data_IF_247493010570
#
_entry.id   IF_247493010570
#
_cell.length_a   1.000
_cell.length_b   1.000
_cell.length_c   1.000
_cell.angle_alpha   90.00
_cell.angle_beta   90.00
_cell.angle_gamma   90.00
#
_symmetry.space_group_name_H-M   'P 1'
#
loop_
_entity.id
_entity.type
_entity.pdbx_description
1 polymer ?
#
# COMPACT_ATOMS: atom_id res chain seq x y z
N UNK A 1 9.90 -30.65 -0.51
CA UNK A 1 9.24 -30.64 0.38
C UNK A 1 7.87 -29.60 -0.02
N UNK A 2 6.75 -30.65 0.16
CA UNK A 2 5.50 -29.44 0.43
C UNK A 2 5.60 -28.28 1.52
N UNK A 3 5.54 -27.13 1.07
CA UNK A 3 5.24 -26.01 1.72
C UNK A 3 3.83 -25.79 2.05
N UNK A 4 3.06 -26.45 3.29
CA UNK A 4 2.05 -26.17 3.66
C UNK A 4 2.16 -24.55 3.54
N UNK A 5 0.98 -24.00 2.83
CA UNK A 5 0.93 -22.84 2.04
C UNK A 5 -0.14 -22.39 3.47
N UNK A 6 0.39 -21.47 4.24
CA UNK A 6 -1.31 -20.43 5.19
C UNK A 6 -2.06 -19.92 4.92
N UNK A 7 -2.66 -20.04 5.53
CA UNK A 7 -4.19 -19.01 4.31
C UNK A 7 -3.89 -17.53 4.96
N UNK A 8 -3.08 -17.12 6.18
CA UNK A 8 -2.87 -15.75 6.67
C UNK A 8 -1.80 -15.15 5.49
N UNK A 9 -0.62 -16.37 5.10
CA UNK A 9 -0.29 -15.68 4.16
C UNK A 9 -0.24 -15.58 2.82
N UNK A 10 -0.85 -15.89 2.06
CA UNK A 10 -1.94 -15.61 0.78
C UNK A 10 -2.83 -14.60 1.04
N UNK A 11 -3.64 -14.25 1.86
CA UNK A 11 -4.15 -12.90 2.42
C UNK A 11 -2.70 -11.76 2.40
N UNK A 12 -1.91 -12.02 3.14
CA UNK A 12 -0.70 -11.10 3.54
C UNK A 12 -0.38 -10.56 2.29
N UNK A 13 0.06 -12.10 1.02
CA UNK A 13 0.60 -11.17 -0.35
C UNK A 13 -0.08 -10.73 -1.32
N UNK A 14 -1.68 -11.40 -0.98
CA UNK A 14 -2.87 -10.51 -1.90
C UNK A 14 -2.88 -9.02 -1.80
N UNK A 15 -2.92 -8.46 -0.56
CA UNK A 15 -2.89 -7.14 0.26
C UNK A 15 -1.67 -6.54 -0.43
N UNK A 16 -0.36 -7.27 0.03
CA UNK A 16 1.19 -6.14 -0.93
C UNK A 16 0.77 -6.80 -2.32
N UNK A 17 0.65 -7.05 -3.19
CA UNK A 17 0.30 -6.98 -4.97
C UNK A 17 -0.70 -6.15 -5.33
N UNK A 18 -1.92 -6.17 -4.30
CA UNK A 18 -2.74 -5.23 -4.63
C UNK A 18 -2.48 -3.65 -4.01
N UNK A 19 -1.55 -3.66 -3.41
CA UNK A 19 -1.25 -2.11 -3.09
C UNK A 19 0.26 -1.93 -3.84
N UNK A 20 0.67 -2.59 -4.58
CA UNK A 20 1.58 -2.53 -5.56
C UNK A 20 1.17 -2.29 -6.84
N UNK A 21 -0.12 -2.73 -7.54
CA UNK A 21 -0.94 -2.41 -8.51
C UNK A 21 -1.18 -1.33 -8.32
N UNK A 22 -2.00 -0.41 -7.17
CA UNK A 22 -2.14 0.65 -7.00
C UNK A 22 -1.20 1.41 -7.04
N UNK A 23 -0.35 1.54 -6.70
CA UNK A 23 0.87 2.16 -6.65
C UNK A 23 1.47 2.40 -8.02
N UNK A 24 1.25 1.27 -8.68
CA UNK A 24 1.98 1.33 -10.52
C UNK A 24 1.14 2.10 -11.28
N UNK A 25 -0.41 2.11 -11.21
CA UNK A 25 -1.45 2.79 -12.04
C UNK A 25 -1.59 4.07 -11.15
N UNK A 26 -0.77 4.17 -10.23
CA UNK A 26 -1.48 5.50 -9.78
C UNK A 26 0.02 6.58 -9.28
N UNK A 27 0.59 6.15 -9.81
CA UNK A 27 2.03 6.47 -9.70
C UNK A 27 2.07 8.47 -9.72
N UNK A 28 1.87 9.04 -10.69
CA UNK A 28 2.16 10.27 -11.29
C UNK A 28 1.59 10.99 -10.03
N UNK A 29 -0.23 10.39 -9.88
CA UNK A 29 -0.75 11.58 -8.61
C UNK A 29 -0.23 11.25 -7.18
N UNK A 30 0.20 9.95 -6.65
CA UNK A 30 0.86 9.38 -5.50
C UNK A 30 2.34 10.37 -5.24
N UNK A 31 3.32 10.14 -6.04
CA UNK A 31 4.81 10.63 -6.61
C UNK A 31 4.57 12.62 -5.84
N UNK A 32 3.29 12.99 -6.94
CA UNK A 32 3.19 14.29 -6.82
C UNK A 32 3.00 14.72 -5.54
N UNK A 33 1.33 14.34 -5.22
CA UNK A 33 0.82 14.45 -3.93
C UNK A 33 2.11 14.23 -2.82
N UNK A 34 3.04 13.41 -2.66
CA UNK A 34 3.79 13.12 -1.55
C UNK A 34 5.33 14.34 -1.95
N UNK A 35 5.67 14.88 -2.76
CA UNK A 35 6.41 15.67 -3.11
C UNK A 35 5.97 16.83 -3.06
N UNK A 36 4.58 17.97 -2.99
CA UNK A 36 4.01 18.99 -2.99
C UNK A 36 2.46 18.30 -2.86
N UNK A 37 1.72 18.52 -1.51
CA UNK A 37 0.60 17.88 -0.93
C UNK A 37 -0.23 19.23 -1.15
N UNK A 38 -1.42 18.68 -1.84
CA UNK A 38 -2.52 19.42 -2.28
C UNK A 38 -3.52 18.89 -3.38
N UNK A 39 -4.97 18.88 -3.14
CA UNK A 39 -6.06 17.68 -3.50
C UNK A 39 -6.43 18.51 -5.09
N UNK A 40 -6.64 19.99 -4.56
CA UNK A 40 -6.96 20.39 -5.68
C UNK A 40 -5.85 20.92 -7.19
N UNK A 41 -5.18 21.59 -6.51
CA UNK A 41 -3.70 21.71 -7.22
C UNK A 41 -3.67 20.02 -8.61
N UNK A 42 -3.40 19.09 -7.56
CA UNK A 42 -3.24 17.56 -8.30
C UNK A 42 -4.34 17.52 -9.49
N UNK A 43 -5.35 17.48 -8.81
CA UNK A 43 -7.00 17.42 -9.03
C UNK A 43 -6.49 18.10 -11.14
N UNK A 44 -6.35 19.20 -10.73
CA UNK A 44 -6.67 20.56 -11.79
C UNK A 44 -5.47 19.92 -12.92
N UNK A 45 -3.95 19.53 -12.33
CA UNK A 45 -2.75 19.24 -12.90
C UNK A 45 -3.11 18.16 -13.86
N UNK A 46 -3.81 16.94 -13.31
CA UNK A 46 -4.17 15.45 -13.64
C UNK A 46 -5.67 15.39 -14.81
N UNK A 47 -6.46 16.77 -14.75
CA UNK A 47 -7.94 16.75 -15.15
C UNK A 47 -8.54 15.83 -14.65
N UNK A 48 -8.84 15.46 -13.43
CA UNK A 48 -9.44 14.76 -12.63
C UNK A 48 -10.09 15.06 -11.78
N UNK A 49 -11.52 14.65 -11.15
CA UNK A 49 -12.00 15.00 -9.85
C UNK A 49 -11.05 14.88 -8.54
N UNK A 50 -11.23 15.85 -8.09
CA UNK A 50 -10.71 15.68 -6.44
C UNK A 50 -10.74 14.79 -5.78
N UNK A 51 -12.25 14.22 -5.33
CA UNK A 51 -12.64 12.80 -4.94
C UNK A 51 -11.98 12.19 -5.12
N UNK A 52 -11.37 11.93 -6.46
CA UNK A 52 -10.54 10.75 -7.13
C UNK A 52 -9.05 10.66 -6.61
N UNK A 53 -8.88 12.15 -6.45
CA UNK A 53 -7.01 12.32 -5.59
C UNK A 53 -7.32 12.08 -4.29
N UNK A 54 -8.32 12.14 -3.73
CA UNK A 54 -8.55 11.62 -2.14
C UNK A 54 -8.49 10.05 -2.47
N UNK A 55 -9.11 9.62 -2.86
CA UNK A 55 -9.23 8.29 -3.01
C UNK A 55 -8.26 7.38 -3.56
N UNK A 56 -7.42 7.59 -4.24
CA UNK A 56 -6.21 7.14 -4.27
C UNK A 56 -5.33 7.53 -3.49
N UNK A 57 -5.12 8.44 -2.89
CA UNK A 57 -4.28 8.50 -1.89
C UNK A 57 -4.77 8.21 -0.38
N UNK A 58 -6.14 7.82 -0.44
CA UNK A 58 -6.64 7.18 0.87
C UNK A 58 -6.32 6.20 1.03
N UNK A 59 -6.24 5.19 -0.08
CA UNK A 59 -6.34 3.78 -0.47
C UNK A 59 -4.76 3.48 -0.89
N UNK A 60 -3.85 4.10 -1.05
CA UNK A 60 -2.35 4.16 -0.97
C UNK A 60 -1.91 3.87 0.63
N UNK A 61 -2.21 5.34 1.41
CA UNK A 61 -1.82 4.84 2.51
C UNK A 61 -2.67 3.98 3.58
N UNK A 62 -3.32 3.55 3.19
CA UNK A 62 -4.36 2.36 3.96
C UNK A 62 -3.03 0.66 3.56
N UNK A 63 -2.56 1.01 2.16
CA UNK A 63 -1.88 -0.20 1.35
C UNK A 63 -0.54 0.25 2.19
N UNK A 64 0.05 1.36 2.44
CA UNK A 64 1.19 1.38 3.27
C UNK A 64 1.13 0.98 4.94
N UNK A 65 0.27 1.24 5.56
CA UNK A 65 0.00 0.39 6.86
C UNK A 65 -0.53 -0.90 6.96
N UNK A 66 -1.05 -1.35 5.66
CA UNK A 66 -1.07 -3.01 5.82
C UNK A 66 0.50 -3.26 5.04
N UNK A 67 1.19 -3.03 4.55
CA UNK A 67 2.91 -3.96 4.70
C UNK A 67 3.22 -3.28 5.50
N UNK A 68 3.27 -2.19 6.45
CA UNK A 68 4.09 -2.32 7.91
C UNK A 68 3.67 -3.41 8.79
N UNK A 69 1.93 -2.89 8.40
CA UNK A 69 1.47 -4.18 9.59
C UNK A 69 2.00 -5.61 9.35
N UNK A 70 2.16 -5.69 7.93
CA UNK A 70 2.63 -7.78 8.18
C UNK A 70 3.98 -7.55 7.85
N UNK A 71 4.99 -6.54 7.87
CA UNK A 71 6.23 -6.63 8.29
C UNK A 71 6.81 -6.93 9.77
N UNK A 72 6.16 -6.41 10.44
CA UNK A 72 6.22 -5.97 12.16
C UNK A 72 5.71 -7.51 12.23
N UNK A 73 4.45 -8.21 11.89
CA UNK A 73 4.25 -9.19 12.43
C UNK A 73 5.43 -10.41 11.68
N UNK A 74 5.98 -10.36 10.95
CA UNK A 74 6.89 -11.46 10.00
C UNK A 74 8.38 -10.74 11.23
N UNK A 75 9.10 -9.89 11.73
CA UNK A 75 9.71 -9.14 12.11
C UNK A 75 9.29 -9.94 14.14
N UNK A 76 8.39 -9.72 14.41
CA UNK A 76 8.07 -10.18 15.93
C UNK A 76 7.77 -11.97 15.73
N UNK A 77 7.55 -12.70 14.63
CA UNK A 77 7.52 -13.80 14.62
C UNK A 77 8.85 -14.72 14.57
N UNK A 78 9.78 -14.02 13.83
CA UNK A 78 11.16 -14.52 13.88
C UNK A 78 11.83 -14.52 15.37
N UNK A 79 11.57 -13.33 16.12
CA UNK A 79 11.95 -12.95 17.11
C UNK A 79 11.66 -14.11 18.69
N UNK A 80 10.52 -14.65 18.47
CA UNK A 80 9.99 -15.68 19.06
C UNK A 80 10.68 -16.82 18.99
N UNK A 81 11.66 -16.98 18.12
CA UNK A 81 12.00 -18.47 18.00
C UNK A 81 14.10 -18.42 17.73
N UNK A 82 13.77 -17.55 18.48
CA UNK A 82 15.98 -17.02 19.24
C UNK A 82 15.96 -17.04 20.52
N UNK A 83 15.10 -17.75 21.07
CA UNK A 83 15.41 -17.49 22.55
C UNK A 83 15.41 -19.20 23.16
#
# INVERSE_FOLDING_TARGET
>A
MNKRICIKDLIHDFFLIKGHEHLMSNYSVISLYNSNPGLFAIAEKHQIDVVLVYHIMREYRLNQLNKNVISSMKENAQCQYHH
#
